data_IF_003277509117
#
_entry.id   IF_003277509117
#
_cell.length_a   1.000
_cell.length_b   1.000
_cell.length_c   1.000
_cell.angle_alpha   90.00
_cell.angle_beta   90.00
_cell.angle_gamma   90.00
#
_symmetry.space_group_name_H-M   'P 1'
#
loop_
_entity.id
_entity.type
_entity.pdbx_description
1 polymer ?
#
# COMPACT_ATOMS: atom_id res chain seq x y z
N UNK A 1 65.32 6.71 -34.68
CA UNK A 1 65.37 5.99 -33.33
C UNK A 1 63.81 6.99 -32.90
N UNK A 2 63.46 8.18 -33.10
CA UNK A 2 62.22 8.40 -32.66
C UNK A 2 61.14 8.17 -33.11
N UNK A 3 61.25 8.04 -34.56
CA UNK A 3 60.40 7.85 -35.29
C UNK A 3 60.12 5.89 -35.35
N UNK A 4 60.97 4.83 -34.89
CA UNK A 4 60.48 3.34 -34.21
C UNK A 4 60.24 3.60 -33.33
N UNK A 5 60.30 4.73 -31.85
CA UNK A 5 60.09 4.95 -30.60
C UNK A 5 58.61 5.39 -30.80
N UNK A 6 57.93 6.14 -31.69
CA UNK A 6 56.34 6.78 -32.25
C UNK A 6 55.82 5.39 -33.18
N UNK A 7 56.58 5.09 -33.79
CA UNK A 7 55.42 3.19 -34.50
C UNK A 7 55.65 2.20 -33.06
N UNK A 8 56.54 1.95 -32.43
CA UNK A 8 56.59 1.29 -31.35
C UNK A 8 54.87 1.48 -30.00
N UNK A 9 55.02 2.99 -30.30
CA UNK A 9 54.04 3.24 -29.32
C UNK A 9 52.56 3.18 -30.09
N UNK A 10 52.58 3.15 -31.13
CA UNK A 10 51.41 3.21 -31.61
C UNK A 10 50.73 1.99 -31.89
N UNK A 11 51.55 0.80 -32.28
CA UNK A 11 51.32 -0.37 -32.15
C UNK A 11 50.86 -1.30 -30.85
N UNK A 12 51.58 -0.52 -29.71
CA UNK A 12 51.02 -0.68 -28.52
C UNK A 12 49.91 -0.36 -28.43
N UNK A 13 49.79 1.08 -28.56
CA UNK A 13 47.74 1.55 -28.22
C UNK A 13 46.48 0.41 -29.29
N UNK A 14 47.50 0.21 -30.77
CA UNK A 14 46.74 -0.70 -31.50
C UNK A 14 46.15 -1.98 -30.83
N UNK A 15 47.44 -2.36 -30.20
CA UNK A 15 46.95 -3.51 -29.74
C UNK A 15 46.09 -3.37 -28.54
N UNK A 16 46.11 -2.60 -27.38
CA UNK A 16 45.91 -2.26 -26.31
C UNK A 16 44.04 -1.51 -26.77
N UNK A 17 43.89 -0.94 -27.77
CA UNK A 17 42.33 -0.84 -28.03
C UNK A 17 41.76 -1.96 -28.25
N UNK A 18 42.40 -2.75 -29.16
CA UNK A 18 41.97 -3.95 -29.28
C UNK A 18 41.59 -4.95 -28.63
N UNK A 19 42.28 -5.54 -27.53
CA UNK A 19 42.50 -6.16 -26.65
C UNK A 19 41.05 -5.36 -25.49
N UNK A 20 40.91 -4.29 -25.00
CA UNK A 20 40.21 -3.49 -24.43
C UNK A 20 38.50 -3.63 -24.84
N UNK A 21 38.52 -3.59 -26.04
CA UNK A 21 37.29 -3.74 -27.00
C UNK A 21 36.70 -5.18 -26.74
N UNK A 22 37.58 -6.38 -26.65
CA UNK A 22 37.07 -7.50 -26.57
C UNK A 22 36.83 -7.64 -24.93
N UNK A 23 37.62 -7.33 -24.21
CA UNK A 23 37.48 -7.85 -22.92
C UNK A 23 37.04 -6.88 -21.66
N UNK A 24 36.90 -5.89 -22.02
CA UNK A 24 35.94 -4.70 -21.07
C UNK A 24 34.76 -5.11 -20.76
N UNK A 25 34.01 -5.85 -21.45
CA UNK A 25 32.73 -6.70 -21.06
C UNK A 25 32.65 -8.10 -19.85
N UNK A 26 33.58 -8.50 -19.97
CA UNK A 26 33.88 -9.86 -19.44
C UNK A 26 34.15 -9.60 -18.02
N UNK A 27 33.18 -10.13 -17.29
CA UNK A 27 33.18 -10.88 -15.89
C UNK A 27 33.59 -9.15 -14.68
N UNK A 28 32.53 -7.97 -15.33
CA UNK A 28 31.83 -7.09 -15.11
C UNK A 28 30.53 -8.05 -14.42
N UNK A 29 30.62 -7.57 -12.75
CA UNK A 29 29.20 -7.62 -12.62
C UNK A 29 28.35 -6.10 -11.66
N UNK A 30 27.68 -5.98 -11.61
CA UNK A 30 26.80 -4.96 -11.22
C UNK A 30 25.63 -5.68 -10.55
N UNK A 31 25.21 -5.09 -8.69
CA UNK A 31 24.17 -5.64 -8.81
C UNK A 31 23.51 -4.57 -7.60
N UNK A 32 22.74 -3.77 -7.70
CA UNK A 32 21.99 -3.36 -7.19
C UNK A 32 20.04 -3.92 -6.52
N UNK A 33 20.00 -3.81 -5.37
CA UNK A 33 19.35 -3.66 -4.62
C UNK A 33 18.87 -2.98 -3.13
N UNK A 34 17.68 -3.34 -2.88
CA UNK A 34 17.33 -2.07 -1.80
C UNK A 34 17.32 -2.92 -0.43
N UNK A 35 17.46 -2.43 0.89
CA UNK A 35 17.84 -2.93 2.01
C UNK A 35 16.33 -3.66 2.66
N UNK A 36 15.52 -3.00 2.25
CA UNK A 36 13.97 -3.60 2.27
C UNK A 36 13.13 -3.45 1.32
N UNK A 37 12.41 -4.25 1.65
CA UNK A 37 11.19 -4.89 0.36
C UNK A 37 10.13 -3.96 0.32
N UNK A 38 9.52 -3.47 1.30
CA UNK A 38 8.47 -2.52 1.88
C UNK A 38 9.15 -1.77 3.02
N UNK A 39 8.37 -0.29 2.85
CA UNK A 39 8.13 0.48 3.71
C UNK A 39 7.21 1.30 4.13
N UNK A 40 7.04 2.48 4.95
CA UNK A 40 5.67 3.27 4.75
C UNK A 40 6.22 4.68 4.44
N UNK A 41 5.76 5.68 3.86
CA UNK A 41 5.72 7.04 3.01
C UNK A 41 6.34 7.62 4.43
N UNK A 42 7.98 8.49 4.25
CA UNK A 42 8.06 9.07 5.00
C UNK A 42 9.36 8.40 5.67
N UNK A 43 9.23 7.09 5.27
CA UNK A 43 10.61 6.51 6.16
C UNK A 43 11.69 6.47 4.51
N UNK A 44 13.11 6.06 5.33
CA UNK A 44 14.67 6.03 4.58
C UNK A 44 14.80 4.60 5.04
N UNK A 45 15.29 4.31 3.34
CA UNK A 45 16.10 3.17 3.04
C UNK A 45 17.44 3.08 2.10
N UNK A 46 18.01 2.08 2.06
CA UNK A 46 19.17 2.22 1.58
C UNK A 46 19.22 1.14 -0.16
N UNK A 47 19.57 1.80 -0.73
CA UNK A 47 19.76 1.45 -2.12
C UNK A 47 21.84 0.88 -1.86
N UNK A 48 22.02 -0.38 -2.39
CA UNK A 48 23.38 -0.73 -1.81
C UNK A 48 23.30 -1.05 -3.77
N UNK A 49 24.30 -0.51 -4.10
CA UNK A 49 25.08 -0.74 -5.09
C UNK A 49 26.60 -1.46 -5.42
N UNK A 50 26.87 -2.64 -6.02
CA UNK A 50 27.71 -3.63 -6.02
C UNK A 50 28.21 -3.67 -7.22
N UNK A 51 29.53 -3.13 -7.44
CA UNK A 51 30.32 -3.46 -8.49
C UNK A 51 31.63 -4.13 -8.40
N UNK A 52 31.70 -5.51 -9.00
CA UNK A 52 32.49 -6.56 -9.11
C UNK A 52 33.07 -6.23 -10.51
N UNK A 53 34.55 -6.18 -10.60
CA UNK A 53 35.43 -6.14 -11.22
C UNK A 53 36.47 -7.27 -11.44
N UNK A 54 35.43 -8.96 -11.98
CA UNK A 54 36.66 -9.93 -11.55
C UNK A 54 37.75 -10.20 -12.88
N UNK A 55 37.93 -9.22 -13.46
CA UNK A 55 39.06 -9.34 -14.06
C UNK A 55 39.99 -8.70 -13.71
N UNK A 56 41.86 -9.00 -14.55
CA UNK A 56 42.81 -8.25 -13.77
C UNK A 56 42.84 -6.55 -14.35
N UNK A 57 42.25 -6.42 -15.82
CA UNK A 57 42.47 -5.35 -16.27
C UNK A 57 41.35 -4.37 -15.61
N UNK A 58 42.45 -3.24 -14.93
CA UNK A 58 41.12 -1.98 -14.64
C UNK A 58 40.23 -1.26 -15.50
N UNK A 59 39.62 -1.01 -14.91
CA UNK A 59 38.47 0.15 -15.57
C UNK A 59 38.57 1.38 -15.18
N UNK A 60 39.54 2.73 -15.48
CA UNK A 60 39.40 3.92 -15.61
C UNK A 60 38.39 4.39 -14.69
N UNK A 61 37.28 4.11 -15.87
CA UNK A 61 36.06 4.97 -16.19
C UNK A 61 34.61 4.13 -16.48
N UNK A 62 34.13 3.71 -15.18
CA UNK A 62 32.88 3.00 -15.58
C UNK A 62 32.19 3.93 -14.85
N UNK A 63 30.93 3.97 -15.73
CA UNK A 63 29.64 4.61 -15.56
C UNK A 63 28.16 3.87 -15.30
N UNK A 64 27.96 3.70 -14.14
CA UNK A 64 26.72 2.86 -13.61
C UNK A 64 25.37 3.83 -14.19
N UNK A 65 24.80 3.70 -15.07
CA UNK A 65 23.49 4.28 -14.77
C UNK A 65 22.49 3.49 -14.87
N UNK A 66 21.39 4.21 -13.96
CA UNK A 66 19.77 3.31 -13.91
C UNK A 66 18.66 4.43 -13.72
N UNK A 67 17.33 4.09 -14.21
CA UNK A 67 16.28 4.70 -14.25
C UNK A 67 15.55 4.31 -13.26
N UNK A 68 14.58 5.44 -12.59
CA UNK A 68 13.92 4.88 -11.25
C UNK A 68 12.73 6.43 -11.42
N UNK A 69 11.54 6.39 -10.46
CA UNK A 69 10.46 7.60 -11.39
C UNK A 69 11.00 8.40 -10.37
N UNK A 70 10.77 9.58 -10.43
CA UNK A 70 10.83 11.10 -10.14
C UNK A 70 10.91 10.97 -8.16
N UNK A 71 9.68 10.11 -7.76
CA UNK A 71 9.18 10.29 -6.23
C UNK A 71 9.83 9.77 -5.40
N UNK A 72 11.19 9.04 -5.58
CA UNK A 72 12.21 8.18 -5.02
C UNK A 72 13.15 9.37 -4.97
N UNK A 73 13.80 10.40 -3.77
CA UNK A 73 14.44 11.07 -3.40
C UNK A 73 15.96 10.52 -3.44
N UNK A 74 16.84 10.77 -3.91
CA UNK A 74 18.42 10.39 -3.33
C UNK A 74 18.61 11.36 -3.17
N UNK A 75 19.39 10.81 -1.54
CA UNK A 75 20.49 12.01 -0.55
C UNK A 75 21.97 12.49 -2.10
N UNK A 76 22.37 13.68 -1.66
CA UNK A 76 23.21 14.06 -2.22
C UNK A 76 23.74 13.63 -3.48
N UNK A 77 22.89 13.84 -4.61
CA UNK A 77 22.85 13.46 -5.71
C UNK A 77 22.50 15.12 -6.97
N UNK A 78 24.00 15.65 -7.74
CA UNK A 78 23.43 15.91 -8.79
C UNK A 78 22.31 15.05 -9.78
N UNK A 79 20.86 14.83 -9.62
CA UNK A 79 20.33 14.03 -10.82
C UNK A 79 19.67 14.89 -11.81
N UNK A 80 19.69 14.06 -13.10
CA UNK A 80 19.06 15.02 -14.19
C UNK A 80 17.71 14.43 -14.85
N UNK A 81 16.84 15.32 -14.27
CA UNK A 81 15.26 15.16 -14.08
C UNK A 81 14.36 15.43 -15.47
N UNK A 82 14.17 13.59 -16.23
CA UNK A 82 13.36 13.78 -17.26
C UNK A 82 11.86 12.99 -17.12
N UNK A 83 11.28 14.41 -17.34
CA UNK A 83 9.69 14.38 -17.20
C UNK A 83 9.41 13.34 -15.85
N UNK A 84 9.12 12.58 -15.66
CA UNK A 84 8.65 10.98 -14.71
C UNK A 84 9.97 10.14 -13.91
N UNK A 85 10.94 10.55 -14.94
CA UNK A 85 11.97 9.21 -14.53
C UNK A 85 13.37 10.62 -13.84
N UNK A 86 13.89 9.76 -12.85
CA UNK A 86 15.19 10.66 -12.43
C UNK A 86 16.13 9.71 -13.46
N UNK A 87 17.07 10.01 -14.09
CA UNK A 87 18.33 8.74 -14.34
C UNK A 87 19.39 9.25 -13.41
N UNK A 88 19.80 8.55 -12.85
CA UNK A 88 21.32 8.73 -12.07
C UNK A 88 22.30 7.64 -12.89
N UNK A 89 23.50 8.78 -12.90
CA UNK A 89 24.79 8.14 -13.32
C UNK A 89 25.80 8.08 -12.54
N UNK A 90 26.08 6.93 -11.98
CA UNK A 90 27.20 7.24 -11.15
C UNK A 90 29.10 7.02 -11.81
N UNK A 91 29.77 7.72 -11.77
CA UNK A 91 31.02 7.37 -12.20
C UNK A 91 32.40 6.82 -11.27
N UNK A 92 32.56 5.61 -11.62
CA UNK A 92 33.51 4.62 -11.11
C UNK A 92 34.99 4.56 -11.68
N UNK A 93 35.73 4.32 -10.38
CA UNK A 93 37.26 3.96 -11.27
C UNK A 93 37.23 2.55 -10.37
N UNK A 94 37.33 1.50 -11.37
CA UNK A 94 37.40 0.19 -10.74
C UNK A 94 38.88 -1.09 -10.95
N UNK A 95 39.33 -1.27 -10.22
CA UNK A 95 41.00 -2.05 -10.71
C UNK A 95 40.50 -2.96 -10.79
N UNK A 96 41.65 -3.92 -10.91
CA UNK A 96 41.45 -5.61 -11.31
C UNK A 96 41.20 -6.26 -9.85
N UNK A 97 40.41 -7.21 -10.03
CA UNK A 97 39.82 -8.27 -8.91
C UNK A 97 39.07 -7.32 -7.89
N UNK A 98 39.15 -6.03 -7.52
CA UNK A 98 38.48 -4.79 -7.11
C UNK A 98 36.92 -5.18 -6.80
N UNK A 99 35.97 -5.00 -6.30
CA UNK A 99 34.55 -4.97 -5.39
C UNK A 99 34.60 -3.49 -4.98
N UNK A 100 33.51 -3.08 -5.36
CA UNK A 100 33.63 -1.30 -4.82
C UNK A 100 31.80 -1.72 -4.19
N UNK A 101 31.73 -1.02 -3.78
CA UNK A 101 30.03 -1.18 -2.23
C UNK A 101 29.56 0.28 -2.11
N UNK A 102 28.61 0.69 -2.20
CA UNK A 102 27.95 1.70 -2.35
C UNK A 102 26.83 1.73 -1.52
N UNK A 103 26.53 2.51 -0.76
CA UNK A 103 25.46 2.72 0.01
C UNK A 103 24.56 3.86 -0.18
N UNK A 104 23.96 3.92 -0.90
CA UNK A 104 23.05 5.38 -1.55
C UNK A 104 21.53 5.42 -0.27
N UNK A 105 21.65 6.63 0.32
CA UNK A 105 20.44 6.84 1.09
C UNK A 105 19.21 7.16 0.18
N UNK A 106 17.94 6.29 0.53
CA UNK A 106 16.97 7.21 -0.27
C UNK A 106 15.84 7.08 0.60
N UNK A 107 15.44 8.72 0.51
CA UNK A 107 13.86 9.22 0.96
C UNK A 107 12.75 8.60 0.14
N UNK A 108 11.61 8.07 0.74
CA UNK A 108 10.77 7.34 -0.07
C UNK A 108 9.59 8.63 0.54
N UNK A 109 9.23 9.24 0.35
CA UNK A 109 8.29 10.27 0.76
C UNK A 109 6.55 9.92 -0.02
N UNK A 110 6.45 10.01 -1.45
CA UNK A 110 5.38 9.16 -1.69
C UNK A 110 5.55 7.79 -1.77
N UNK A 111 3.96 6.86 -1.94
CA UNK A 111 3.49 5.82 -1.65
C UNK A 111 3.52 5.33 -3.18
N UNK A 112 4.35 4.11 -3.92
CA UNK A 112 4.39 3.78 -4.85
C UNK A 112 5.27 2.52 -5.06
N UNK A 113 4.80 2.01 -5.80
CA UNK A 113 6.03 0.71 -6.37
C UNK A 113 6.69 1.10 -7.38
N UNK A 114 8.32 1.35 -6.98
CA UNK A 114 9.43 1.86 -7.35
C UNK A 114 10.06 0.94 -7.80
N UNK A 115 10.50 0.51 -9.15
CA UNK A 115 11.35 -0.78 -9.52
C UNK A 115 12.55 0.58 -10.45
N UNK A 116 13.88 -0.32 -10.29
CA UNK A 116 15.18 0.14 -10.83
C UNK A 116 14.76 -0.37 -12.29
N UNK A 117 14.78 0.58 -13.42
CA UNK A 117 14.78 -0.01 -14.67
C UNK A 117 15.77 0.48 -15.51
N UNK A 118 15.61 0.05 -16.71
CA UNK A 118 17.27 0.41 -17.98
C UNK A 118 18.21 0.60 -17.46
N UNK A 119 19.01 -0.26 -16.32
CA UNK A 119 20.57 -0.18 -15.93
C UNK A 119 21.65 -0.79 -17.10
N UNK A 120 22.20 0.60 -17.07
CA UNK A 120 23.54 0.20 -17.93
C UNK A 120 24.29 0.36 -17.14
N UNK A 121 25.58 -0.39 -18.34
CA UNK A 121 27.31 -0.17 -17.62
C UNK A 121 27.79 0.65 -19.08
N UNK A 122 28.14 1.76 -19.15
CA UNK A 122 29.14 2.89 -20.04
C UNK A 122 30.54 2.24 -19.74
N UNK A 123 31.27 2.11 -20.45
CA UNK A 123 32.95 2.66 -20.00
C UNK A 123 33.61 2.82 -21.33
N UNK A 124 34.60 4.36 -20.56
CA UNK A 124 35.46 4.93 -22.04
C UNK A 124 37.05 4.41 -21.85
N UNK A 125 36.86 4.66 -23.33
CA UNK A 125 38.73 4.09 -23.78
C UNK A 125 39.28 5.38 -23.01
N UNK A 126 40.94 4.68 -22.68
CA UNK A 126 41.63 5.56 -22.39
C UNK A 126 41.70 6.77 -22.40
N UNK A 127 41.63 7.57 -23.83
CA UNK A 127 41.84 8.80 -23.90
C UNK A 127 40.00 9.28 -24.31
N UNK A 128 39.02 8.68 -23.71
CA UNK A 128 37.70 9.07 -23.87
C UNK A 128 37.23 9.00 -25.26
N UNK A 129 37.61 8.52 -25.80
CA UNK A 129 37.59 8.52 -27.55
C UNK A 129 36.42 7.30 -27.98
N UNK A 130 36.00 6.59 -27.77
CA UNK A 130 35.08 5.35 -27.79
C UNK A 130 34.22 5.28 -26.34
N UNK A 131 32.78 5.66 -26.64
CA UNK A 131 32.10 4.93 -25.62
C UNK A 131 31.86 3.39 -25.67
N UNK A 132 31.45 2.63 -24.99
CA UNK A 132 30.95 0.97 -25.08
C UNK A 132 29.74 1.05 -24.02
N UNK A 133 28.45 0.47 -24.11
CA UNK A 133 27.05 0.55 -23.55
C UNK A 133 26.87 -0.66 -23.32
N UNK A 134 26.45 -1.42 -22.25
CA UNK A 134 25.97 -2.49 -22.33
C UNK A 134 24.74 -2.50 -21.21
N UNK A 135 23.60 -2.41 -21.57
CA UNK A 135 22.32 -2.99 -20.49
C UNK A 135 22.24 -4.11 -19.54
N UNK A 136 22.00 -4.06 -17.92
CA UNK A 136 21.96 -4.85 -16.83
C UNK A 136 19.99 -5.03 -17.14
N UNK A 137 20.40 -6.25 -16.52
CA UNK A 137 19.19 -6.76 -16.25
C UNK A 137 19.08 -6.22 -14.68
N UNK A 138 18.18 -5.83 -13.48
CA UNK A 138 18.61 -5.82 -12.40
C UNK A 138 16.47 -5.69 -11.93
N UNK A 139 16.30 -6.84 -10.51
CA UNK A 139 15.23 -6.90 -10.35
C UNK A 139 14.75 -5.84 -8.79
N UNK A 140 15.90 -4.99 -8.84
CA UNK A 140 15.37 -3.93 -7.68
C UNK A 140 14.32 -3.23 -7.80
N UNK A 141 13.66 -3.88 -6.34
CA UNK A 141 11.96 -2.97 -6.93
C UNK A 141 11.89 -2.58 -4.87
N UNK A 142 10.75 -1.64 -5.26
CA UNK A 142 10.79 -1.82 -3.67
C UNK A 142 9.26 -0.78 -3.42
N UNK A 143 8.41 -1.20 -2.22
CA UNK A 143 6.95 -1.14 -2.22
C UNK A 143 7.13 0.04 -1.20
N UNK A 144 6.22 1.09 -1.43
CA UNK A 144 6.19 2.20 -0.41
C UNK A 144 5.03 2.66 -0.23
N UNK A 145 4.43 1.89 0.84
CA UNK A 145 2.95 2.19 1.43
C UNK A 145 2.93 3.56 2.38
N UNK A 146 1.31 3.45 1.69
CA UNK A 146 0.59 4.85 2.28
C UNK A 146 1.25 5.27 3.34
N UNK A 147 1.40 6.16 4.10
CA UNK A 147 1.32 7.34 5.09
C UNK A 147 0.62 6.82 6.10
N UNK A 148 0.74 6.33 7.33
CA UNK A 148 -0.01 5.76 8.87
C UNK A 148 -0.21 7.25 9.62
N UNK A 149 -1.66 7.51 8.84
CA UNK A 149 -2.14 8.73 9.55
C UNK A 149 -3.01 8.00 10.92
N UNK A 150 -3.63 9.17 11.99
CA UNK A 150 -3.88 9.04 13.31
C UNK A 150 -5.52 8.74 12.71
N UNK A 151 -6.10 7.37 13.39
CA UNK A 151 -7.76 6.72 12.93
C UNK A 151 -8.00 6.52 14.23
N UNK A 152 -7.55 7.10 15.47
CA UNK A 152 -8.08 6.65 16.72
C UNK A 152 -9.98 7.34 16.83
N UNK A 153 -10.07 8.50 16.46
CA UNK A 153 -11.29 9.08 16.47
C UNK A 153 -12.41 8.08 15.14
N UNK A 154 -12.13 7.45 14.37
CA UNK A 154 -13.19 7.02 13.50
C UNK A 154 -12.83 5.25 13.96
N UNK A 155 -11.73 4.93 14.43
CA UNK A 155 -11.49 3.95 14.98
C UNK A 155 -13.00 3.90 16.44
N UNK A 156 -12.50 4.45 17.32
CA UNK A 156 -13.99 4.71 18.64
C UNK A 156 -15.37 4.68 18.32
N UNK A 157 -15.64 5.41 16.57
CA UNK A 157 -16.71 5.17 16.18
C UNK A 157 -17.30 3.80 15.22
N UNK A 158 -15.96 3.01 15.04
CA UNK A 158 -16.20 1.87 14.11
C UNK A 158 -16.76 0.88 15.50
N UNK A 159 -15.48 0.67 16.38
CA UNK A 159 -15.90 -0.36 17.68
C UNK A 159 -17.57 -0.21 18.30
N UNK A 160 -17.96 1.17 18.45
CA UNK A 160 -18.91 1.69 18.67
C UNK A 160 -20.28 1.08 18.24
N UNK A 161 -20.36 0.97 16.95
CA UNK A 161 -20.75 0.23 15.61
C UNK A 161 -21.08 -1.39 15.72
N UNK A 162 -19.73 -1.69 15.66
CA UNK A 162 -19.60 -2.96 15.45
C UNK A 162 -20.09 -3.63 17.37
N UNK A 163 -19.46 -3.06 18.06
CA UNK A 163 -20.28 -3.52 19.27
C UNK A 163 -21.46 -3.63 19.54
N UNK A 164 -22.61 -2.24 18.84
CA UNK A 164 -23.86 -2.31 18.31
C UNK A 164 -24.71 -3.48 17.60
N UNK A 165 -23.65 -3.89 16.56
CA UNK A 165 -24.10 -4.87 15.85
C UNK A 165 -24.19 -6.13 16.68
N UNK A 166 -23.20 -6.74 17.15
CA UNK A 166 -23.09 -7.97 17.92
C UNK A 166 -24.07 -8.04 18.75
N UNK A 167 -24.30 -6.77 19.40
CA UNK A 167 -25.28 -7.10 20.72
C UNK A 167 -26.81 -7.25 19.77
N UNK A 168 -27.34 -6.79 18.55
CA UNK A 168 -28.49 -6.54 18.26
C UNK A 168 -28.30 -8.37 17.69
N UNK A 169 -26.86 -8.54 17.34
CA UNK A 169 -27.20 -10.33 16.34
C UNK A 169 -26.97 -11.71 17.85
N UNK A 170 -27.02 -10.80 18.91
CA UNK A 170 -27.11 -12.28 20.44
C UNK A 170 -28.02 -12.61 20.72
N UNK A 171 -29.34 -12.93 20.12
CA UNK A 171 -30.49 -13.61 19.92
C UNK A 171 -30.19 -15.03 19.47
N UNK A 172 -29.05 -15.08 18.91
CA UNK A 172 -29.10 -16.57 18.33
C UNK A 172 -26.63 -16.76 18.89
N UNK A 173 -27.34 -17.60 20.02
CA UNK A 173 -26.38 -18.15 20.61
C UNK A 173 -25.58 -19.39 20.03
N UNK A 174 -24.51 -19.55 20.19
CA UNK A 174 -23.52 -20.92 19.55
C UNK A 174 -23.73 -21.98 20.47
N UNK A 175 -24.69 -22.96 20.49
CA UNK A 175 -25.03 -24.02 21.25
C UNK A 175 -23.06 -25.14 21.69
N UNK A 176 -22.41 -24.67 21.01
CA UNK A 176 -21.32 -25.27 21.25
C UNK A 176 -19.94 -24.68 21.50
N UNK A 177 -20.20 -23.13 22.12
CA UNK A 177 -19.33 -22.14 22.89
C UNK A 177 -20.23 -21.85 24.40
N UNK A 178 -19.57 -23.05 24.94
CA UNK A 178 -20.63 -22.63 26.72
C UNK A 178 -19.38 -21.61 27.34
N UNK A 179 -20.46 -20.83 27.71
CA UNK A 179 -19.52 -19.41 28.44
C UNK A 179 -19.50 -19.84 30.51
N UNK A 180 -20.73 -19.86 30.52
CA UNK A 180 -21.13 -19.62 32.15
C UNK A 180 -21.87 -20.55 32.50
N UNK A 181 -22.48 -21.06 33.57
CA UNK A 181 -23.83 -21.16 34.35
C UNK A 181 -24.02 -19.86 34.95
N UNK A 182 -25.64 -19.54 35.27
CA UNK A 182 -26.14 -18.53 35.71
C UNK A 182 -27.32 -18.86 36.31
N UNK A 183 -28.07 -18.40 37.67
CA UNK A 183 -29.22 -18.26 37.76
C UNK A 183 -30.44 -17.80 36.65
N UNK A 184 -31.67 -18.71 36.54
CA UNK A 184 -32.39 -18.32 35.72
C UNK A 184 -33.38 -17.08 35.98
N UNK A 185 -33.50 -16.38 34.81
CA UNK A 185 -34.00 -15.03 34.71
C UNK A 185 -35.42 -15.27 34.52
N UNK A 186 -36.58 -14.89 34.08
CA UNK A 186 -37.78 -14.61 33.78
C UNK A 186 -37.93 -14.64 32.39
N UNK A 187 -36.71 -14.01 31.63
CA UNK A 187 -36.32 -13.73 30.43
C UNK A 187 -35.77 -14.55 29.53
N UNK A 188 -35.33 -15.58 30.32
CA UNK A 188 -34.60 -16.89 29.66
C UNK A 188 -35.56 -18.04 29.11
N UNK A 189 -35.69 -19.11 27.92
CA UNK A 189 -36.46 -19.58 27.29
C UNK A 189 -36.18 -21.07 28.61
N UNK A 190 -36.75 -21.68 29.18
CA UNK A 190 -37.22 -22.82 29.49
C UNK A 190 -36.24 -24.35 29.22
N UNK A 191 -35.75 -23.61 27.98
CA UNK A 191 -34.91 -25.03 27.23
C UNK A 191 -33.50 -24.81 27.28
N UNK A 192 -33.44 -23.40 28.00
CA UNK A 192 -31.70 -23.48 27.95
C UNK A 192 -31.09 -23.95 29.60
N UNK A 193 -32.42 -24.32 30.34
CA UNK A 193 -32.10 -25.12 31.78
C UNK A 193 -30.92 -26.00 31.95
N UNK A 194 -30.16 -25.71 32.54
CA UNK A 194 -29.28 -27.01 32.82
C UNK A 194 -29.54 -27.84 34.29
N UNK A 195 -30.36 -28.85 33.93
CA UNK A 195 -31.25 -29.48 35.18
C UNK A 195 -29.91 -30.03 36.55
N UNK A 196 -29.05 -30.62 35.31
CA UNK A 196 -27.85 -31.43 36.30
C UNK A 196 -27.22 -29.69 37.40
N UNK A 197 -27.12 -28.70 37.25
CA UNK A 197 -27.00 -27.78 38.06
C UNK A 197 -27.88 -27.57 38.71
N UNK A 198 -29.50 -27.21 38.49
CA UNK A 198 -30.53 -26.87 39.17
C UNK A 198 -30.51 -27.80 40.61
N UNK A 199 -30.07 -29.22 39.80
CA UNK A 199 -30.19 -29.90 41.11
C UNK A 199 -29.54 -30.12 41.73
N UNK A 200 -27.99 -29.81 41.69
CA UNK A 200 -27.01 -29.68 43.00
C UNK A 200 -26.82 -28.15 43.67
N UNK A 201 -27.67 -26.87 42.84
CA UNK A 201 -27.99 -25.53 43.71
C UNK A 201 -29.27 -25.58 44.60
N UNK A 202 -30.22 -26.41 44.05
CA UNK A 202 -31.53 -26.46 44.76
C UNK A 202 -32.23 -24.73 44.11
N UNK A 203 -31.84 -23.91 43.19
CA UNK A 203 -32.16 -22.93 42.53
C UNK A 203 -32.18 -23.42 40.66
N UNK A 204 -33.28 -23.08 39.67
CA UNK A 204 -33.19 -22.93 38.30
C UNK A 204 -31.76 -22.42 38.07
N UNK A 205 -30.99 -22.89 37.15
CA UNK A 205 -29.45 -22.55 36.55
C UNK A 205 -29.72 -22.84 35.19
N UNK A 206 -29.14 -21.57 34.29
CA UNK A 206 -29.15 -21.86 32.97
C UNK A 206 -27.56 -21.82 32.45
N UNK A 207 -27.86 -22.63 31.29
CA UNK A 207 -26.64 -22.26 30.44
C UNK A 207 -26.69 -21.23 29.53
N UNK A 208 -25.17 -20.44 29.60
CA UNK A 208 -25.12 -19.11 28.91
C UNK A 208 -23.96 -19.59 27.55
N UNK A 209 -23.93 -19.66 26.23
CA UNK A 209 -23.23 -19.49 25.37
C UNK A 209 -22.73 -18.21 25.09
N UNK A 210 -21.39 -18.08 24.53
CA UNK A 210 -21.12 -16.53 23.57
C UNK A 210 -22.03 -17.52 21.95
N UNK A 211 -21.56 -16.14 21.67
CA UNK A 211 -21.55 -15.88 20.30
C UNK A 211 -20.27 -15.79 19.81
N UNK A 212 -19.76 -16.88 19.39
CA UNK A 212 -18.25 -17.11 18.57
C UNK A 212 -18.41 -16.26 16.85
N UNK A 213 -18.99 -15.07 16.75
CA UNK A 213 -19.90 -15.00 15.47
C UNK A 213 -18.52 -13.53 15.36
N UNK A 214 -17.42 -13.48 14.86
CA UNK A 214 -16.56 -13.02 14.26
C UNK A 214 -17.16 -11.60 13.58
N UNK A 215 -16.18 -10.20 14.36
CA UNK A 215 -16.74 -9.36 13.66
C UNK A 215 -16.19 -8.71 12.12
N UNK A 216 -17.44 -8.39 11.29
CA UNK A 216 -16.90 -8.13 10.22
C UNK A 216 -17.01 -6.25 9.88
N UNK A 217 -15.72 -6.22 9.03
CA UNK A 217 -16.38 -5.01 8.43
C UNK A 217 -15.73 -4.94 7.24
N UNK A 218 -16.26 -4.24 6.14
CA UNK A 218 -15.98 -3.76 4.87
C UNK A 218 -15.89 -1.75 4.35
N UNK A 219 -14.22 -2.07 3.92
CA UNK A 219 -14.29 -0.75 3.47
C UNK A 219 -14.06 -0.36 2.17
N UNK A 220 -14.88 0.59 1.76
CA UNK A 220 -14.85 0.90 0.58
C UNK A 220 -14.16 2.28 0.39
N UNK A 221 -13.33 2.23 -0.57
CA UNK A 221 -13.11 3.36 -0.99
C UNK A 221 -12.65 4.34 -2.32
N UNK A 222 -13.57 5.11 -2.69
CA UNK A 222 -12.94 6.03 -3.35
C UNK A 222 -12.27 6.89 -3.85
N UNK A 223 -11.42 6.23 -5.16
CA UNK A 223 -10.52 7.16 -5.52
C UNK A 223 -10.65 7.86 -6.47
N UNK A 224 -11.89 7.67 -7.20
CA UNK A 224 -12.25 8.88 -8.08
C UNK A 224 -12.26 10.24 -7.81
N UNK A 225 -11.55 10.90 -9.21
CA UNK A 225 -11.06 12.49 -9.00
C UNK A 225 -11.89 12.76 -10.77
N UNK A 226 -13.02 12.88 -10.06
CA UNK A 226 -13.90 13.45 -11.56
C UNK A 226 -13.89 14.82 -11.32
N UNK A 227 -13.35 15.94 -10.33
CA UNK A 227 -13.24 17.04 -10.03
C UNK A 227 -12.49 17.82 -11.39
N UNK A 228 -12.76 18.98 -11.96
CA UNK A 228 -11.78 20.16 -12.39
C UNK A 228 -10.57 20.11 -11.97
N UNK A 229 -10.32 20.42 -10.67
CA UNK A 229 -9.03 20.74 -9.71
C UNK A 229 -9.37 19.56 -8.89
N UNK A 230 -7.95 18.80 -9.58
CA UNK A 230 -7.38 17.65 -9.07
C UNK A 230 -6.96 17.69 -7.75
N UNK A 231 -7.57 16.91 -6.97
CA UNK A 231 -7.19 16.79 -4.99
C UNK A 231 -6.67 16.00 -5.39
N UNK A 232 -4.96 15.80 -5.38
CA UNK A 232 -4.52 14.48 -5.14
C UNK A 232 -4.05 14.39 -3.34
N UNK A 233 -4.28 15.45 -2.68
CA UNK A 233 -4.25 15.44 -1.46
C UNK A 233 -5.39 15.16 -0.73
N UNK A 234 -6.09 14.79 -1.20
CA UNK A 234 -7.44 14.21 -0.43
C UNK A 234 -7.54 13.06 -1.04
N UNK A 235 -7.23 12.67 -1.62
CA UNK A 235 -6.79 10.92 -2.24
C UNK A 235 -6.13 10.34 -1.50
N UNK A 236 -4.99 10.81 -1.52
CA UNK A 236 -4.05 10.23 -0.43
C UNK A 236 -4.13 10.30 0.59
N UNK A 237 -4.83 11.19 0.96
CA UNK A 237 -5.24 11.43 2.59
C UNK A 237 -5.97 10.21 2.78
N UNK A 238 -7.26 10.08 1.93
CA UNK A 238 -7.87 9.07 1.82
C UNK A 238 -7.72 7.46 1.91
N UNK A 239 -6.46 7.47 0.87
CA UNK A 239 -5.83 6.32 1.19
C UNK A 239 -5.34 5.36 2.00
N UNK A 240 -4.78 6.50 2.48
CA UNK A 240 -3.99 6.49 3.88
C UNK A 240 -4.57 6.45 5.36
N UNK A 241 -6.06 6.83 5.09
CA UNK A 241 -7.23 6.42 5.85
C UNK A 241 -6.89 4.99 6.05
N UNK A 242 -7.67 4.44 4.34
CA UNK A 242 -7.87 3.14 3.86
C UNK A 242 -7.14 1.92 4.90
N UNK A 243 -5.76 2.17 4.46
CA UNK A 243 -4.32 1.72 4.91
C UNK A 243 -4.23 1.59 6.32
N UNK A 244 -4.65 2.50 7.30
CA UNK A 244 -4.65 2.67 8.77
C UNK A 244 -5.57 1.98 8.91
N UNK A 245 -6.89 2.04 8.89
CA UNK A 245 -7.83 1.53 9.41
C UNK A 245 -7.84 -0.44 9.05
N UNK A 246 -7.30 -0.53 7.85
CA UNK A 246 -7.43 -1.93 7.53
C UNK A 246 -6.19 -2.97 8.52
N UNK A 247 -4.88 -1.98 8.44
CA UNK A 247 -3.93 -2.47 9.55
C UNK A 247 -4.63 -2.40 10.73
N UNK A 248 -5.37 -1.52 11.76
CA UNK A 248 -6.04 -1.61 12.76
C UNK A 248 -6.95 -2.21 12.80
N UNK A 249 -7.90 -2.83 12.05
CA UNK A 249 -8.98 -3.44 11.75
C UNK A 249 -8.31 -5.42 12.06
N UNK A 250 -7.40 -5.60 11.58
CA UNK A 250 -6.63 -6.77 11.27
C UNK A 250 -6.11 -6.82 12.70
N UNK A 251 -5.34 -5.92 13.10
CA UNK A 251 -5.05 -6.11 14.54
C UNK A 251 -5.49 -6.36 15.15
N UNK A 252 -6.65 -6.17 15.30
CA UNK A 252 -8.11 -6.51 16.31
C UNK A 252 -8.58 -7.33 16.13
N UNK A 253 -8.19 -8.67 15.33
CA UNK A 253 -8.66 -9.75 14.62
C UNK A 253 -10.07 -9.69 13.58
N UNK A 254 -10.84 -8.51 13.44
CA UNK A 254 -11.59 -8.00 12.54
C UNK A 254 -11.85 -8.60 11.47
N UNK A 255 -12.59 -9.50 10.49
CA UNK A 255 -12.53 -9.74 9.69
C UNK A 255 -12.87 -8.68 8.87
N UNK A 256 -12.39 -7.99 7.43
CA UNK A 256 -11.89 -7.02 6.79
C UNK A 256 -12.06 -7.40 5.17
N UNK A 257 -12.57 -6.88 5.01
CA UNK A 257 -12.58 -6.81 3.17
C UNK A 257 -12.48 -5.16 2.61
N UNK A 258 -12.10 -5.28 2.08
CA UNK A 258 -11.60 -3.95 0.76
C UNK A 258 -12.03 -4.01 -0.72
N UNK A 259 -13.11 -2.73 -1.17
CA UNK A 259 -13.18 -2.90 -2.39
C UNK A 259 -12.92 -1.10 -2.73
N UNK A 260 -11.97 -0.71 -3.58
CA UNK A 260 -11.70 0.44 -4.31
C UNK A 260 -12.29 0.55 -6.09
N UNK A 261 -12.69 1.74 -6.42
CA UNK A 261 -12.83 1.77 -7.37
C UNK A 261 -11.91 2.28 -8.85
N UNK A 262 -11.46 1.31 -9.68
CA UNK A 262 -10.39 1.07 -10.50
C UNK A 262 -10.52 0.84 -11.95
N UNK A 263 -9.98 1.04 -12.80
CA UNK A 263 -9.65 1.24 -14.34
C UNK A 263 -10.57 -0.10 -14.49
N UNK A 264 -10.30 -0.90 -14.14
CA UNK A 264 -11.33 -2.54 -14.94
C UNK A 264 -11.95 -2.60 -14.10
N UNK A 265 -13.11 -1.91 -13.62
CA UNK A 265 -13.87 -2.47 -12.86
C UNK A 265 -13.40 -2.68 -11.32
N UNK A 266 -14.07 -2.06 -10.47
CA UNK A 266 -13.44 -2.22 -8.60
C UNK A 266 -13.13 -3.65 -8.35
N UNK A 267 -12.49 -3.50 -7.76
CA UNK A 267 -11.73 -4.82 -7.16
C UNK A 267 -12.04 -5.02 -5.73
N UNK A 268 -12.65 -6.12 -5.69
CA UNK A 268 -13.84 -6.78 -4.42
C UNK A 268 -12.72 -7.86 -3.59
N UNK A 269 -13.01 -7.64 -2.42
CA UNK A 269 -11.76 -8.65 -1.34
C UNK A 269 -12.80 -8.89 -0.42
N UNK A 270 -13.19 -9.93 -0.35
CA UNK A 270 -14.52 -10.40 0.81
C UNK A 270 -13.63 -10.45 2.10
N UNK A 271 -14.57 -9.64 3.48
CA UNK A 271 -13.69 -10.40 4.37
C UNK A 271 -12.89 -11.30 5.26
N UNK A 272 -11.86 -11.03 5.40
CA UNK A 272 -11.06 -12.07 5.88
C UNK A 272 -10.02 -11.74 7.00
N UNK A 273 -9.59 -12.56 7.23
CA UNK A 273 -8.61 -12.53 8.65
C UNK A 273 -7.37 -12.77 8.48
N UNK A 274 -6.93 -12.96 7.39
CA UNK A 274 -5.41 -13.73 6.95
C UNK A 274 -4.26 -12.62 6.84
N UNK A 275 -3.30 -12.65 7.52
CA UNK A 275 -2.57 -11.76 7.58
C UNK A 275 -1.46 -11.48 6.36
N UNK A 276 -1.46 -12.68 5.58
CA UNK A 276 -1.06 -12.12 4.20
C UNK A 276 -1.64 -11.55 3.33
N UNK A 277 -3.38 -10.95 3.32
CA UNK A 277 -4.21 -10.35 3.05
C UNK A 277 -3.99 -9.16 3.29
N UNK A 278 -3.41 -8.36 4.24
CA UNK A 278 -2.75 -7.14 4.77
C UNK A 278 -1.96 -6.69 3.84
N UNK A 279 -0.70 -7.55 3.55
CA UNK A 279 0.20 -7.23 2.84
C UNK A 279 -0.03 -7.15 1.71
N UNK A 280 -0.76 -7.97 0.59
CA UNK A 280 -1.53 -7.82 -0.86
C UNK A 280 -2.39 -6.47 -0.49
N UNK A 281 -2.93 -6.46 0.41
CA UNK A 281 -3.96 -4.56 0.33
C UNK A 281 -2.53 -3.82 0.30
N UNK A 282 -2.23 -3.66 1.26
CA UNK A 282 -0.78 -2.24 1.12
C UNK A 282 -0.30 -2.65 0.05
N UNK A 283 -0.23 -3.38 -0.60
CA UNK A 283 0.60 -3.43 -2.50
C UNK A 283 -0.28 -2.76 -3.33
N UNK A 284 -1.22 -3.46 -3.42
CA UNK A 284 -2.83 -2.71 -4.37
C UNK A 284 -2.81 -1.49 -3.73
N UNK A 285 -2.84 -0.80 -2.57
CA UNK A 285 -2.94 0.47 -2.40
C UNK A 285 -1.57 1.63 -2.75
N UNK A 286 -0.63 0.81 -2.81
CA UNK A 286 0.79 1.35 -2.94
C UNK A 286 0.73 1.21 -4.87
N UNK A 287 0.31 0.51 -5.38
CA UNK A 287 -0.05 0.16 -6.76
C UNK A 287 -0.75 1.12 -7.47
N UNK A 288 -1.29 1.47 -6.64
CA UNK A 288 -2.51 2.66 -7.39
C UNK A 288 -2.06 3.91 -7.88
N UNK A 289 -2.35 3.99 -9.46
CA UNK A 289 -1.95 4.92 -9.59
C UNK A 289 -3.00 5.63 -10.30
N UNK A 290 -2.99 7.35 -10.28
CA UNK A 290 -4.28 8.16 -10.60
C UNK A 290 -4.12 8.61 -12.00
N UNK A 291 -3.30 8.36 -12.35
CA UNK A 291 -3.12 8.10 -14.06
C UNK A 291 -3.96 7.14 -14.81
N UNK A 292 -4.25 5.78 -13.79
CA UNK A 292 -4.86 4.92 -15.09
C UNK A 292 -5.96 4.79 -14.99
N UNK A 293 -6.85 6.08 -14.63
CA UNK A 293 -7.92 6.04 -14.88
C UNK A 293 -9.17 5.29 -13.66
N UNK A 294 -10.32 6.10 -13.50
CA UNK A 294 -11.22 5.45 -12.26
C UNK A 294 -12.64 5.52 -13.15
N UNK A 295 -13.51 3.85 -12.85
CA UNK A 295 -14.48 3.73 -12.40
C UNK A 295 -15.46 4.60 -11.48
N UNK A 296 -16.74 5.14 -12.19
CA UNK A 296 -17.37 5.81 -11.08
C UNK A 296 -18.01 5.06 -9.91
N UNK A 297 -18.44 5.90 -8.54
CA UNK A 297 -17.99 5.24 -7.04
C UNK A 297 -19.01 4.73 -6.99
N UNK A 298 -20.51 5.41 -7.71
CA UNK A 298 -21.45 4.65 -7.41
C UNK A 298 -21.56 3.47 -7.82
N UNK A 299 -21.05 2.72 -9.24
CA UNK A 299 -21.20 1.93 -9.84
C UNK A 299 -20.77 0.37 -8.94
N UNK A 300 -19.74 0.81 -7.93
CA UNK A 300 -19.01 0.03 -6.94
C UNK A 300 -19.76 -0.10 -5.77
N UNK A 301 -21.15 0.62 -5.88
CA UNK A 301 -22.22 0.41 -4.44
C UNK A 301 -23.16 -0.07 -5.28
N UNK A 302 -23.70 0.44 -6.38
CA UNK A 302 -24.82 0.11 -7.23
C UNK A 302 -24.96 -1.19 -7.80
N UNK A 303 -23.59 -1.81 -7.90
CA UNK A 303 -23.88 -3.24 -8.73
C UNK A 303 -24.01 -4.39 -7.48
N UNK A 304 -24.80 -4.13 -7.52
CA UNK A 304 -25.81 -4.75 -6.34
C UNK A 304 -25.68 -6.51 -6.29
N UNK A 305 -25.44 -7.12 -7.47
CA UNK A 305 -25.15 -8.58 -7.56
C UNK A 305 -24.14 -8.78 -6.99
N UNK A 306 -22.90 -8.12 -7.10
CA UNK A 306 -21.86 -9.06 -5.95
C UNK A 306 -21.82 -8.45 -4.34
N UNK A 307 -22.38 -7.24 -4.09
CA UNK A 307 -22.84 -7.09 -2.71
C UNK A 307 -23.51 -7.76 -2.27
N UNK A 308 -24.52 -8.24 -2.72
CA UNK A 308 -25.81 -9.16 -1.72
C UNK A 308 -25.12 -10.70 -1.60
N UNK A 309 -24.02 -11.05 -2.90
CA UNK A 309 -24.42 -12.39 -2.62
C UNK A 309 -22.92 -12.76 -1.31
N UNK A 310 -22.63 -11.92 -1.01
CA UNK A 310 -21.13 -12.55 -0.31
C UNK A 310 -21.54 -11.61 1.32
N UNK A 311 -22.18 -10.41 1.59
CA UNK A 311 -21.83 -9.79 2.62
C UNK A 311 -22.84 -10.19 3.08
N UNK A 312 -22.87 -10.32 4.75
CA UNK A 312 -23.78 -10.21 5.46
C UNK A 312 -24.25 -9.40 6.58
N UNK A 313 -25.40 -9.07 6.64
CA UNK A 313 -26.07 -8.26 6.90
C UNK A 313 -25.06 -7.65 8.67
N UNK A 314 -24.58 -8.04 9.41
CA UNK A 314 -23.63 -8.20 10.74
C UNK A 314 -21.78 -7.41 10.05
N UNK A 315 -22.05 -6.88 9.37
CA UNK A 315 -20.82 -6.37 8.28
C UNK A 315 -20.97 -5.15 8.16
N UNK A 316 -20.17 -4.39 9.19
CA UNK A 316 -19.85 -3.00 8.87
C UNK A 316 -19.45 -2.48 7.73
N UNK A 317 -20.33 -1.45 7.38
CA UNK A 317 -19.18 -1.10 5.72
C UNK A 317 -18.88 0.15 6.41
N UNK A 318 -18.02 0.61 5.80
CA UNK A 318 -16.86 2.37 5.82
C UNK A 318 -17.07 2.28 5.08
N UNK A 319 -17.71 3.46 4.41
CA UNK A 319 -17.25 4.20 2.90
C UNK A 319 -16.14 5.71 3.26
N UNK A 320 -15.28 5.37 2.61
CA UNK A 320 -14.65 6.64 2.47
C UNK A 320 -14.43 7.13 1.16
N UNK A 321 -14.84 8.08 1.07
CA UNK A 321 -15.14 9.23 -0.44
C UNK A 321 -15.16 10.59 0.11
N UNK A 322 -14.18 11.50 -1.04
CA UNK A 322 -14.60 12.55 -1.02
C UNK A 322 -15.88 13.58 -2.12
N UNK A 323 -15.99 12.57 -2.98
CA UNK A 323 -17.40 12.84 -3.61
C UNK A 323 -18.41 12.86 -3.13
N UNK A 324 -18.99 12.97 -2.06
CA UNK A 324 -20.48 13.11 -1.04
C UNK A 324 -21.29 13.97 -1.57
N UNK A 325 -22.27 13.38 -2.62
CA UNK A 325 -23.22 14.27 -3.06
C UNK A 325 -24.63 13.25 -3.21
N UNK A 326 -25.50 14.29 -3.62
CA UNK A 326 -26.86 13.45 -2.91
C UNK A 326 -27.88 11.98 -3.41
N UNK A 327 -26.96 11.87 -4.55
CA UNK A 327 -27.03 10.44 -5.46
C UNK A 327 -26.34 9.47 -4.65
N UNK A 328 -25.34 9.71 -4.26
CA UNK A 328 -24.61 8.43 -2.81
C UNK A 328 -25.38 8.48 -1.67
N UNK A 329 -25.34 9.42 -1.39
CA UNK A 329 -26.57 9.66 -0.08
C UNK A 329 -27.34 8.80 -0.33
N UNK A 330 -28.08 8.76 -1.34
CA UNK A 330 -29.86 8.17 -1.18
C UNK A 330 -29.35 6.61 -1.41
N UNK A 331 -28.32 6.31 -2.33
CA UNK A 331 -27.95 4.53 -2.56
C UNK A 331 -27.12 4.00 -1.45
N UNK A 332 -26.59 4.83 -0.14
CA UNK A 332 -26.11 4.39 1.19
C UNK A 332 -27.17 4.16 1.77
N UNK A 333 -28.40 5.07 1.89
CA UNK A 333 -29.52 5.70 2.82
C UNK A 333 -30.64 3.90 2.24
N UNK A 334 -30.14 3.59 0.97
CA UNK A 334 -31.21 2.68 0.40
C UNK A 334 -30.10 1.13 1.19
N UNK A 335 -28.72 1.30 1.08
CA UNK A 335 -27.81 -0.11 1.62
C UNK A 335 -27.84 -0.18 2.86
N UNK A 336 -28.12 1.14 3.74
CA UNK A 336 -28.58 1.22 5.48
C UNK A 336 -29.50 0.79 6.05
N UNK A 337 -30.33 0.43 5.40
CA UNK A 337 -31.72 -0.18 5.52
C UNK A 337 -31.39 -1.97 6.17
N UNK A 338 -30.41 -2.42 5.29
CA UNK A 338 -29.54 -3.78 5.70
C UNK A 338 -28.58 -3.65 6.73
N UNK A 339 -27.99 -3.00 6.56
CA UNK A 339 -26.42 -2.85 7.81
C UNK A 339 -26.11 -1.62 7.96
N UNK A 340 -25.23 -1.43 9.05
CA UNK A 340 -24.63 -0.23 9.46
C UNK A 340 -23.61 0.24 8.24
N UNK A 341 -23.99 1.58 8.30
CA UNK A 341 -23.07 2.27 7.09
C UNK A 341 -22.14 3.81 7.91
N UNK A 342 -20.96 3.66 7.81
CA UNK A 342 -20.13 4.86 8.48
C UNK A 342 -19.53 5.12 7.11
N UNK A 343 -19.56 6.52 6.94
CA UNK A 343 -18.81 7.33 5.84
C UNK A 343 -17.80 8.50 6.32
N UNK A 344 -16.97 8.21 6.15
CA UNK A 344 -15.63 9.04 6.48
C UNK A 344 -15.27 10.09 4.93
N UNK A 345 -15.73 10.92 5.55
CA UNK A 345 -15.71 12.54 4.16
C UNK A 345 -14.41 13.19 4.39
N UNK A 346 -13.30 12.96 4.14
CA UNK A 346 -11.90 13.67 3.99
C UNK A 346 -12.56 15.51 3.33
N UNK A 347 -11.96 16.46 3.85
CA UNK A 347 -12.84 17.98 3.24
C UNK A 347 -11.01 18.49 3.83
N UNK A 348 -10.92 19.69 3.10
CA UNK A 348 -9.72 20.78 3.47
C UNK A 348 -10.56 21.76 4.44
N UNK A 349 -9.61 21.56 5.39
CA UNK A 349 -9.60 22.64 6.83
C UNK A 349 -10.47 23.99 6.30
N UNK A 350 -11.33 24.41 6.79
CA UNK A 350 -12.16 25.40 6.68
C UNK A 350 -13.52 24.95 5.82
N UNK A 351 -13.65 23.83 5.30
CA UNK A 351 -14.83 23.50 4.51
C UNK A 351 -15.65 22.77 5.31
N UNK A 352 -15.18 22.80 6.51
CA UNK A 352 -15.92 21.62 7.67
C UNK A 352 -18.14 21.95 7.89
N UNK A 353 -17.89 23.42 7.97
CA UNK A 353 -19.25 23.79 8.65
C UNK A 353 -20.18 23.43 6.74
N UNK A 354 -19.36 23.68 5.59
CA UNK A 354 -20.79 22.96 4.53
C UNK A 354 -20.59 21.37 5.04
N UNK A 355 -19.51 20.67 5.74
CA UNK A 355 -19.56 19.33 5.59
C UNK A 355 -20.32 18.95 6.32
N UNK A 356 -20.82 19.37 7.73
CA UNK A 356 -21.77 19.37 8.87
C UNK A 356 -23.34 19.50 8.22
N UNK A 357 -23.22 20.57 7.44
CA UNK A 357 -24.82 20.96 6.85
C UNK A 357 -25.45 19.71 6.20
N UNK A 358 -24.32 19.09 5.27
CA UNK A 358 -24.97 17.88 4.49
C UNK A 358 -24.66 16.59 5.12
N UNK A 359 -23.88 16.45 6.17
CA UNK A 359 -23.62 15.25 7.06
C UNK A 359 -25.14 15.38 8.20
N UNK A 360 -25.61 16.35 8.60
CA UNK A 360 -26.31 16.67 9.99
C UNK A 360 -27.97 15.84 9.23
N UNK A 361 -27.90 15.78 7.90
CA UNK A 361 -29.46 14.93 7.37
C UNK A 361 -29.55 13.31 7.33
N UNK A 362 -28.71 13.03 8.10
CA UNK A 362 -28.64 11.37 8.22
C UNK A 362 -28.65 10.76 9.06
N UNK A 363 -29.83 9.92 9.43
CA UNK A 363 -30.38 9.47 10.60
C UNK A 363 -29.43 7.97 10.86
N UNK A 364 -29.78 7.26 9.69
CA UNK A 364 -29.36 5.98 10.00
C UNK A 364 -27.35 5.61 9.61
N UNK A 365 -27.41 6.23 8.85
CA UNK A 365 -25.58 6.37 8.40
C UNK A 365 -25.00 7.49 9.41
N UNK A 366 -23.96 6.92 9.95
CA UNK A 366 -23.06 7.93 10.39
C UNK A 366 -22.02 8.55 9.75
N UNK A 367 -22.22 9.90 9.49
CA UNK A 367 -20.85 10.37 8.73
C UNK A 367 -19.62 11.35 9.79
N UNK A 368 -18.83 10.78 9.52
CA UNK A 368 -17.47 11.28 10.08
C UNK A 368 -16.58 12.49 9.54
N UNK A 369 -16.35 13.67 9.42
CA UNK A 369 -15.82 14.43 8.72
C UNK A 369 -14.54 14.50 9.25
N UNK A 370 -13.30 14.06 8.42
CA UNK A 370 -11.90 14.55 8.51
C UNK A 370 -11.22 15.53 8.06
N UNK A 371 -10.49 16.26 8.75
CA UNK A 371 -9.69 17.60 8.05
C UNK A 371 -8.74 17.41 7.44
N UNK A 372 -8.62 17.76 6.59
CA UNK A 372 -7.03 17.35 5.59
C UNK A 372 -6.29 19.12 5.49
N UNK A 373 -5.01 19.12 5.68
CA UNK A 373 -4.18 20.59 5.67
C UNK A 373 -4.46 20.33 3.85
N UNK A 374 -4.52 21.85 3.36
CA UNK A 374 -4.09 22.48 2.05
C UNK A 374 -2.40 22.04 2.39
N UNK A 375 -1.48 21.58 1.83
CA UNK A 375 0.09 21.87 1.20
C UNK A 375 0.07 22.94 0.56
#
# INVERSE_FOLDING_TARGET
>A
MFLLLLLGIFAVWVLWEFYYHRVWRKAVDVRLWFDTDALYAGGQTKLYEVIENRKRMPLPVLEVGFHTKKELDFADTENTSVSDYIYKRDVFSVLGMQRITREIAVNCQKRGHYAVSDADIATHTLLYRKRYSIDIETDASIYVYAKMTDVSEIMTVCERMLGTLQCAKRLYEDPFAFRTIRGYTTDDPMKTINWKASAKSGTLMVNTFDSVQSQKAMIFLDVADTGILKQENLVEESIAVAATLLRTLFHQNIETGFAFNSAGGGEWLLPTNRKSRLIELERTLADYDAAGGTSPFLDLIADGKKMREGLTDDTLRIVITKNYDETLWRALQETAKDSAVLVIYPVYRGERQFAKEKAAASGTVRVHIREVERV
#
